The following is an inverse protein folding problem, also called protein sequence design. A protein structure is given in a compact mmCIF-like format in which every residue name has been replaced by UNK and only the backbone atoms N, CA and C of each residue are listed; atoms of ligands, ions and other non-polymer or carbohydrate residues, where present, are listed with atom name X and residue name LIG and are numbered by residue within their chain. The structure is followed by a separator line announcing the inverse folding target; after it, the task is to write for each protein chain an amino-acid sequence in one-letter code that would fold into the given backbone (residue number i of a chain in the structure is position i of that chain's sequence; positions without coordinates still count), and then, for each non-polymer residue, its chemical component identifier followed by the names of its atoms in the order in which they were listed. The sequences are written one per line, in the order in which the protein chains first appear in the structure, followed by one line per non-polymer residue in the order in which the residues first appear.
data_IF_351948524820
#
_entry.id   IF_351948524820
#
_cell.length_a   1.000
_cell.length_b   1.000
_cell.length_c   1.000
_cell.angle_alpha   90.00
_cell.angle_beta   90.00
_cell.angle_gamma   90.00
#
_symmetry.space_group_name_H-M   'P 1'
#
loop_
_entity.id
_entity.type
_entity.pdbx_description
1 polymer ?
#
# COMPACT_ATOMS: atom_id res chain seq x y z
N UNK A 1 52.89 -38.58 -48.81
CA UNK A 1 52.39 -37.22 -49.12
C UNK A 1 51.95 -37.11 -47.31
N UNK A 2 53.16 -36.13 -46.68
CA UNK A 2 52.82 -35.72 -45.39
C UNK A 2 52.00 -34.67 -45.70
N UNK A 3 51.08 -34.90 -44.47
CA UNK A 3 49.88 -33.99 -44.35
C UNK A 3 50.03 -32.90 -43.14
N UNK A 4 50.78 -31.22 -44.17
CA UNK A 4 50.87 -30.34 -43.37
C UNK A 4 49.69 -29.88 -42.64
N UNK A 5 49.80 -29.58 -41.21
CA UNK A 5 48.34 -28.85 -40.84
C UNK A 5 48.37 -27.66 -41.28
N UNK A 6 46.96 -26.86 -41.40
CA UNK A 6 47.03 -25.40 -42.04
C UNK A 6 47.43 -24.69 -40.29
N UNK A 7 48.22 -23.24 -40.41
CA UNK A 7 48.10 -22.50 -39.61
C UNK A 7 46.85 -21.59 -39.06
N UNK A 8 46.02 -21.62 -40.24
CA UNK A 8 44.80 -20.67 -39.66
C UNK A 8 43.63 -21.01 -39.28
N UNK A 9 43.82 -22.48 -38.62
CA UNK A 9 42.71 -22.66 -37.71
C UNK A 9 42.74 -22.78 -36.57
N UNK A 10 43.77 -22.20 -35.97
CA UNK A 10 43.92 -21.48 -34.34
C UNK A 10 43.33 -20.24 -33.64
N UNK A 11 42.49 -19.62 -34.47
CA UNK A 11 41.98 -18.27 -33.62
C UNK A 11 40.90 -17.85 -34.32
N UNK A 12 40.26 -19.01 -33.71
CA UNK A 12 38.33 -19.11 -33.93
C UNK A 12 37.80 -19.23 -32.15
N UNK A 13 38.49 -19.24 -31.39
CA UNK A 13 38.18 -20.19 -30.25
C UNK A 13 38.72 -19.01 -28.81
N UNK A 14 38.47 -17.63 -29.10
CA UNK A 14 38.55 -16.84 -27.84
C UNK A 14 38.13 -15.70 -27.90
N UNK A 15 36.81 -15.87 -28.32
CA UNK A 15 36.06 -14.88 -28.03
C UNK A 15 35.20 -15.06 -26.90
N UNK A 16 35.52 -15.22 -26.10
CA UNK A 16 34.42 -15.35 -24.85
C UNK A 16 34.83 -13.84 -24.47
N UNK A 17 33.77 -13.16 -24.99
CA UNK A 17 33.42 -11.78 -24.05
C UNK A 17 32.84 -12.22 -22.89
N UNK A 18 33.57 -11.71 -21.87
CA UNK A 18 33.62 -11.73 -20.49
C UNK A 18 32.19 -10.91 -20.23
N UNK A 19 30.92 -12.03 -20.26
CA UNK A 19 29.65 -11.14 -19.64
C UNK A 19 29.89 -10.98 -18.95
N UNK A 20 30.18 -9.28 -18.43
CA UNK A 20 30.35 -8.69 -17.03
C UNK A 20 28.62 -9.31 -16.09
N UNK A 21 28.75 -10.26 -14.74
CA UNK A 21 27.60 -10.74 -14.74
C UNK A 21 27.11 -9.85 -14.09
N UNK A 22 26.16 -9.34 -14.27
CA UNK A 22 25.47 -7.87 -13.97
C UNK A 22 25.21 -8.33 -12.10
N UNK A 23 25.07 -7.65 -11.38
CA UNK A 23 25.24 -8.19 -10.11
C UNK A 23 23.57 -8.29 -10.02
N UNK A 24 22.85 -9.47 -9.54
CA UNK A 24 21.30 -9.57 -9.01
C UNK A 24 21.29 -8.99 -8.07
N UNK A 25 19.89 -8.98 -7.42
CA UNK A 25 19.64 -8.42 -6.15
C UNK A 25 18.31 -9.43 -5.57
N UNK A 26 18.55 -10.21 -5.10
CA UNK A 26 17.53 -11.19 -4.54
C UNK A 26 16.85 -10.62 -3.35
N UNK A 27 15.05 -10.99 -3.03
CA UNK A 27 14.93 -10.55 -1.71
C UNK A 27 14.05 -9.29 -1.65
N UNK A 28 14.04 -8.65 -0.32
CA UNK A 28 12.96 -7.33 0.09
C UNK A 28 14.10 -6.33 0.47
N UNK A 29 14.52 -5.20 0.08
CA UNK A 29 15.11 -4.32 -0.22
C UNK A 29 13.95 -3.37 0.47
N UNK A 30 14.63 -2.27 1.22
CA UNK A 30 14.14 -1.25 2.09
C UNK A 30 13.94 -0.11 1.38
N UNK A 31 13.07 0.65 0.92
CA UNK A 31 13.09 1.94 -0.01
C UNK A 31 12.09 2.64 0.46
N UNK A 32 12.34 3.82 0.19
CA UNK A 32 11.41 5.34 0.42
C UNK A 32 10.48 5.72 -1.38
N UNK A 33 9.57 6.04 -0.86
CA UNK A 33 9.15 6.85 -2.47
C UNK A 33 9.53 8.00 -2.57
N UNK A 34 10.26 8.59 -3.53
CA UNK A 34 10.29 9.47 -4.14
C UNK A 34 9.33 10.47 -5.15
N UNK A 35 8.79 9.51 -5.68
CA UNK A 35 7.53 9.89 -6.99
C UNK A 35 6.75 8.92 -6.98
N UNK A 36 5.22 9.26 -6.50
CA UNK A 36 4.05 8.53 -6.67
C UNK A 36 3.39 9.00 -7.91
N UNK A 37 3.67 10.07 -8.86
CA UNK A 37 3.24 10.57 -9.94
C UNK A 37 3.74 9.96 -11.38
N UNK A 38 2.51 8.79 -11.70
CA UNK A 38 3.06 7.87 -12.58
C UNK A 38 2.50 8.68 -13.88
N UNK A 39 2.99 8.83 -14.75
CA UNK A 39 2.56 9.07 -16.34
C UNK A 39 1.85 8.49 -16.75
N UNK A 40 2.22 7.15 -16.84
CA UNK A 40 1.43 5.91 -17.51
C UNK A 40 -0.48 5.54 -16.54
N UNK A 41 0.16 6.28 -15.27
CA UNK A 41 -1.26 6.09 -14.70
C UNK A 41 -1.14 4.44 -13.85
N UNK A 42 -0.47 3.69 -13.91
CA UNK A 42 -0.17 1.96 -13.55
C UNK A 42 -0.04 1.77 -11.95
N UNK A 43 -0.04 2.90 -10.97
CA UNK A 43 0.63 2.52 -9.79
C UNK A 43 2.31 2.96 -9.63
N UNK A 44 2.81 2.78 -10.21
CA UNK A 44 4.18 2.72 -10.33
C UNK A 44 5.02 4.01 -9.48
N UNK A 45 6.07 4.09 -9.02
CA UNK A 45 6.64 4.21 -8.04
C UNK A 45 7.99 4.68 -8.56
N UNK A 46 8.63 5.80 -8.30
CA UNK A 46 10.27 6.15 -8.13
C UNK A 46 10.52 6.08 -6.58
N UNK A 47 11.63 5.16 -6.52
CA UNK A 47 12.16 4.89 -5.18
C UNK A 47 13.33 5.07 -5.47
N UNK A 48 14.20 5.29 -3.93
CA UNK A 48 15.06 4.86 -3.40
C UNK A 48 15.35 4.00 -2.65
N UNK A 49 16.55 2.96 -3.17
CA UNK A 49 16.47 1.72 -2.20
C UNK A 49 18.14 1.99 -1.59
N UNK A 50 18.62 2.16 -0.73
CA UNK A 50 20.21 2.59 -0.35
C UNK A 50 20.60 1.27 -0.27
N UNK A 51 20.53 0.00 -0.42
CA UNK A 51 21.68 -1.08 -0.31
C UNK A 51 21.57 -1.77 -1.47
N UNK A 52 21.25 -1.12 -2.71
CA UNK A 52 21.04 -1.38 -4.08
C UNK A 52 21.82 -0.33 -5.06
N UNK A 53 21.45 1.52 -4.92
CA UNK A 53 21.62 1.99 -5.58
C UNK A 53 21.90 3.45 -5.04
N UNK A 54 22.21 3.44 -4.03
CA UNK A 54 22.62 4.05 -2.75
C UNK A 54 21.21 5.74 -2.77
N UNK A 55 21.99 6.75 -3.19
CA UNK A 55 20.62 7.74 -3.06
C UNK A 55 19.92 8.15 -4.66
N UNK A 56 20.89 7.32 -5.47
CA UNK A 56 19.89 7.36 -6.93
C UNK A 56 18.69 6.88 -6.90
N UNK A 57 17.50 7.31 -7.58
CA UNK A 57 16.15 6.88 -7.71
C UNK A 57 16.23 5.93 -8.78
N UNK A 58 15.91 4.58 -8.71
CA UNK A 58 15.33 3.66 -9.44
C UNK A 58 14.62 4.06 -10.79
N UNK A 59 14.70 3.41 -11.49
CA UNK A 59 13.61 2.65 -12.40
C UNK A 59 11.96 2.93 -11.90
N UNK A 60 10.87 3.00 -12.75
CA UNK A 60 9.68 3.13 -12.13
C UNK A 60 9.27 1.88 -11.79
N UNK A 61 9.06 1.36 -10.51
CA UNK A 61 8.93 -0.02 -10.14
C UNK A 61 7.00 -0.22 -10.05
N UNK A 62 7.09 -1.24 -10.81
CA UNK A 62 5.55 -1.89 -10.57
C UNK A 62 5.19 -2.28 -9.76
N UNK A 63 3.50 -1.95 -9.44
CA UNK A 63 3.46 -2.56 -8.41
C UNK A 63 2.91 -3.83 -8.24
N UNK A 64 2.76 -4.52 -6.56
CA UNK A 64 2.65 -5.98 -6.86
C UNK A 64 1.39 -5.71 -6.01
N UNK A 65 0.15 -5.83 -6.45
CA UNK A 65 -1.08 -5.45 -5.67
C UNK A 65 -1.71 -7.02 -5.38
N UNK A 66 -2.79 -6.93 -4.39
CA UNK A 66 -3.20 -8.31 -4.04
C UNK A 66 -4.70 -8.77 -5.62
N UNK A 67 -5.10 -7.89 -5.94
CA UNK A 67 -5.99 -7.85 -7.18
C UNK A 67 -5.54 -6.77 -8.15
N UNK A 68 -5.41 -7.17 -9.75
CA UNK A 68 -5.28 -6.10 -10.50
C UNK A 68 -6.08 -7.07 -11.90
N UNK A 69 -6.98 -6.48 -12.65
CA UNK A 69 -7.45 -6.92 -14.19
C UNK A 69 -8.02 -5.93 -14.72
N UNK A 70 -8.59 -6.23 -16.23
CA UNK A 70 -9.43 -5.25 -16.57
C UNK A 70 -10.87 -4.68 -16.36
N UNK A 71 -10.51 -3.58 -15.82
CA UNK A 71 -11.37 -2.23 -15.10
C UNK A 71 -11.82 -2.82 -13.75
N UNK A 72 -10.60 -3.46 -13.07
CA UNK A 72 -11.06 -4.37 -11.87
C UNK A 72 -9.27 -4.16 -11.35
N UNK A 73 -9.55 -4.16 -9.76
CA UNK A 73 -8.70 -3.99 -9.06
C UNK A 73 -8.65 -3.29 -7.46
N UNK A 74 -7.79 -3.14 -6.71
CA UNK A 74 -7.50 -2.44 -5.88
C UNK A 74 -6.43 -1.53 -6.08
N UNK A 75 -6.33 -0.22 -5.51
CA UNK A 75 -5.95 0.90 -5.50
C UNK A 75 -5.65 1.82 -4.32
N UNK A 76 -4.20 1.71 -3.98
CA UNK A 76 -3.43 2.23 -2.78
C UNK A 76 -2.32 2.73 -2.76
N UNK A 77 -2.09 4.06 -3.14
CA UNK A 77 -0.56 4.50 -3.54
C UNK A 77 0.11 4.93 -2.06
N UNK A 78 0.94 4.67 -1.76
CA UNK A 78 1.29 5.56 -0.63
C UNK A 78 2.11 6.80 -0.89
N UNK A 79 2.37 7.61 -0.09
CA UNK A 79 2.79 9.13 0.10
C UNK A 79 4.06 9.12 -0.76
N UNK A 80 4.81 10.05 -1.01
CA UNK A 80 5.94 10.93 -0.85
C UNK A 80 6.41 10.44 0.45
N UNK A 81 7.71 10.11 0.64
CA UNK A 81 8.54 9.72 1.98
C UNK A 81 8.08 8.18 2.72
N UNK A 82 6.99 7.79 2.08
CA UNK A 82 6.85 6.73 2.40
C UNK A 82 7.62 5.46 2.05
N UNK A 83 7.91 4.16 3.63
CA UNK A 83 8.89 3.23 3.28
C UNK A 83 8.06 1.98 2.51
N UNK A 84 8.15 1.65 1.50
CA UNK A 84 7.82 0.52 0.90
C UNK A 84 9.18 -0.64 0.91
N UNK A 85 8.84 -1.66 1.01
CA UNK A 85 9.42 -2.89 0.28
C UNK A 85 9.62 -2.99 -1.27
N UNK A 86 10.50 -3.38 -1.31
CA UNK A 86 11.27 -3.78 -3.46
C UNK A 86 11.91 -4.60 -3.09
N UNK A 87 11.53 -5.31 -4.53
CA UNK A 87 12.28 -6.32 -5.45
C UNK A 87 12.48 -6.24 -6.19
N UNK A 88 13.50 -7.55 -7.09
CA UNK A 88 13.38 -6.65 -8.24
C UNK A 88 13.76 -8.25 -9.15
N UNK A 89 12.62 -7.75 -10.32
CA UNK A 89 11.89 -9.26 -11.10
C UNK A 89 13.34 -10.04 -11.40
N UNK A 90 13.87 -10.93 -11.35
CA UNK A 90 14.59 -11.69 -11.68
C UNK A 90 16.21 -11.50 -11.04
N UNK A 91 16.15 -10.92 -9.98
CA UNK A 91 17.55 -10.07 -9.00
C UNK A 91 17.93 -8.44 -10.14
N UNK A 92 16.78 -8.24 -11.31
CA UNK A 92 17.66 -6.65 -12.17
C UNK A 92 16.82 -5.52 -11.42
N UNK A 93 18.17 -4.82 -10.77
CA UNK A 93 18.10 -3.53 -10.63
C UNK A 93 17.21 -2.55 -11.51
N UNK A 94 17.38 -2.84 -12.12
CA UNK A 94 16.19 -2.18 -13.85
C UNK A 94 14.84 -2.55 -13.53
N UNK A 95 14.69 -3.25 -13.12
CA UNK A 95 13.22 -3.75 -13.29
C UNK A 95 12.83 -3.99 -11.63
N UNK A 96 12.67 -2.68 -10.63
CA UNK A 96 11.83 -2.98 -9.64
C UNK A 96 10.66 -3.27 -8.89
N UNK A 97 10.34 -3.72 -8.01
CA UNK A 97 8.78 -4.39 -8.06
C UNK A 97 8.63 -3.71 -6.70
N UNK A 98 7.89 -2.55 -6.24
CA UNK A 98 7.31 -2.41 -4.76
C UNK A 98 6.42 -3.38 -4.17
N UNK A 99 6.31 -4.01 -3.68
CA UNK A 99 5.33 -4.86 -3.10
C UNK A 99 4.76 -5.10 -1.80
N UNK A 100 5.02 -3.73 -1.86
CA UNK A 100 4.16 -3.60 -0.12
C UNK A 100 5.10 -2.67 0.46
N UNK A 101 4.21 -1.72 2.05
CA UNK A 101 4.44 -0.64 3.15
C UNK A 101 4.78 -1.39 4.06
N UNK A 102 5.97 -0.87 4.94
CA UNK A 102 5.91 -0.88 6.14
C UNK A 102 6.05 0.63 7.30
N UNK A 103 5.52 0.72 8.27
CA UNK A 103 5.84 1.85 9.14
C UNK A 103 6.52 2.36 9.97
N UNK A 104 7.89 3.03 9.69
CA UNK A 104 9.20 3.28 9.95
C UNK A 104 9.14 3.76 11.69
N UNK A 105 8.10 4.35 12.24
CA UNK A 105 7.78 4.37 13.67
C UNK A 105 6.16 3.94 14.00
N UNK A 106 5.47 3.99 15.25
CA UNK A 106 4.36 3.91 15.74
C UNK A 106 3.38 5.36 15.27
N UNK A 107 4.03 6.41 15.08
CA UNK A 107 3.22 7.65 14.93
C UNK A 107 3.16 7.45 13.48
N UNK A 108 3.45 6.54 12.33
CA UNK A 108 2.96 6.62 11.47
C UNK A 108 1.70 5.63 10.93
N UNK A 109 1.39 5.10 12.47
CA UNK A 109 -0.24 4.25 12.21
C UNK A 109 -1.54 4.74 12.50
N UNK A 110 -2.62 4.61 11.69
CA UNK A 110 -3.13 5.26 11.39
C UNK A 110 -3.97 5.62 12.79
N UNK A 111 -4.28 7.06 13.01
CA UNK A 111 -4.95 7.08 14.10
C UNK A 111 -6.25 6.07 14.57
N UNK A 112 -6.97 5.93 13.33
CA UNK A 112 -8.25 5.54 13.53
C UNK A 112 -7.55 3.70 14.51
N UNK A 113 -6.76 3.30 13.39
CA UNK A 113 -6.37 1.59 14.21
C UNK A 113 -5.98 1.61 15.44
N UNK A 114 -5.10 2.94 16.12
CA UNK A 114 -5.43 3.32 17.15
C UNK A 114 -6.35 3.11 18.49
N UNK A 115 -7.41 3.45 17.53
CA UNK A 115 -8.92 3.31 18.76
C UNK A 115 -9.12 2.03 19.68
N UNK A 116 -8.92 1.04 18.46
CA UNK A 116 -8.79 -0.34 18.85
C UNK A 116 -7.93 -0.82 19.90
N UNK A 117 -7.95 -1.23 20.98
CA UNK A 117 -7.06 -1.76 22.10
C UNK A 117 -6.48 -2.82 21.60
N UNK A 118 -4.98 -2.83 21.77
CA UNK A 118 -3.97 -4.20 21.00
C UNK A 118 -4.86 -5.46 22.25
N UNK A 119 -4.57 -6.07 20.84
CA UNK A 119 -5.04 -7.88 21.31
C UNK A 119 -6.56 -8.10 20.93
N UNK A 120 -7.22 -6.59 20.67
CA UNK A 120 -8.68 -6.94 19.22
C UNK A 120 -8.64 -7.19 18.09
N UNK A 121 -9.21 -7.63 17.61
CA UNK A 121 -9.47 -8.06 15.74
C UNK A 121 -9.82 -6.50 15.27
N UNK A 122 -9.06 -5.81 14.54
CA UNK A 122 -9.52 -4.48 13.61
C UNK A 122 -9.00 -4.24 12.41
N UNK A 123 -9.42 -3.75 11.33
CA UNK A 123 -9.63 -3.98 10.10
C UNK A 123 -9.66 -1.92 9.95
N UNK A 124 -8.54 -1.45 9.54
CA UNK A 124 -8.61 -0.39 9.27
C UNK A 124 -8.16 0.47 7.92
N UNK A 125 -8.52 1.31 7.03
CA UNK A 125 -8.10 1.83 5.87
C UNK A 125 -8.19 3.59 6.29
N UNK A 126 -7.44 4.55 6.37
CA UNK A 126 -7.41 5.69 6.49
C UNK A 126 -6.15 5.89 5.54
N UNK A 127 -6.62 7.33 4.70
CA UNK A 127 -6.43 8.58 4.00
C UNK A 127 -5.19 9.49 5.20
N UNK A 128 -4.65 10.31 4.41
CA UNK A 128 -3.48 10.89 5.36
C UNK A 128 -4.64 12.21 5.86
N UNK A 129 -5.48 12.42 5.57
CA UNK A 129 -6.78 13.72 5.98
C UNK A 129 -7.75 12.81 6.92
N UNK A 130 -7.24 11.92 7.72
CA UNK A 130 -8.10 10.84 8.50
C UNK A 130 -9.80 10.69 7.87
N UNK A 131 -10.07 10.69 6.57
CA UNK A 131 -11.18 9.92 5.80
C UNK A 131 -10.68 8.24 6.50
N UNK A 132 -12.08 7.87 6.21
CA UNK A 132 -11.62 5.79 6.92
C UNK A 132 -12.28 5.76 6.92
N UNK A 133 -12.09 4.14 6.58
CA UNK A 133 -13.50 2.96 7.28
C UNK A 133 -12.36 2.00 8.57
N UNK A 134 -13.27 1.76 9.67
CA UNK A 134 -12.88 0.42 10.53
C UNK A 134 -13.95 -0.08 11.06
N UNK A 135 -13.40 -1.48 10.83
CA UNK A 135 -14.28 -2.49 11.49
C UNK A 135 -13.47 -3.24 12.46
N UNK A 136 -14.08 -3.31 13.92
CA UNK A 136 -13.34 -3.40 14.93
C UNK A 136 -14.53 -4.61 16.00
N UNK A 137 -13.79 -5.31 16.58
CA UNK A 137 -14.56 -6.08 17.32
C UNK A 137 -14.77 -5.52 18.82
N UNK A 138 -14.22 -4.24 18.81
CA UNK A 138 -14.36 -3.99 20.32
C UNK A 138 -15.85 -3.76 20.47
N UNK A 139 -16.43 -4.36 21.37
CA UNK A 139 -17.89 -4.22 22.17
C UNK A 139 -18.15 -2.47 22.29
N UNK A 140 -19.67 -2.09 22.10
CA UNK A 140 -19.96 -0.77 22.66
C UNK A 140 -20.03 0.16 21.63
N UNK A 141 -20.04 1.21 21.79
CA UNK A 141 -20.91 2.47 21.40
C UNK A 141 -19.26 3.01 20.04
N UNK A 142 -18.12 2.28 20.37
CA UNK A 142 -16.93 3.07 19.89
C UNK A 142 -16.60 1.65 19.19
N UNK A 143 -17.14 0.03 18.97
CA UNK A 143 -16.64 -0.38 18.08
C UNK A 143 -17.91 -0.56 16.69
N UNK A 144 -17.49 -1.83 16.37
CA UNK A 144 -18.20 -2.09 14.92
C UNK A 144 -17.79 -1.41 13.49
N UNK A 145 -18.81 -1.24 12.88
CA UNK A 145 -18.19 -0.52 11.66
C UNK A 145 -18.85 0.60 11.91
N UNK A 146 -16.94 1.68 11.12
CA UNK A 146 -17.58 3.02 11.11
C UNK A 146 -16.68 3.11 9.72
N UNK A 147 -17.68 4.21 9.48
CA UNK A 147 -16.83 5.17 8.11
C UNK A 147 -17.03 6.60 8.49
N UNK A 148 -16.16 7.14 8.18
CA UNK A 148 -16.05 8.49 8.81
C UNK A 148 -15.04 9.70 7.76
N UNK A 149 -15.43 11.05 7.29
CA UNK A 149 -14.98 11.74 7.19
C UNK A 149 -13.70 12.51 8.02
N UNK A 150 -12.77 13.57 7.14
CA UNK A 150 -12.05 13.95 7.87
C UNK A 150 -12.85 14.98 8.30
N UNK A 151 -13.94 15.66 8.17
CA UNK A 151 -14.96 16.52 8.85
C UNK A 151 -15.97 16.36 10.01
N UNK A 152 -16.08 15.06 10.29
CA UNK A 152 -16.21 14.75 11.18
C UNK A 152 -17.77 13.60 11.13
N UNK A 153 -18.28 13.74 9.77
CA UNK A 153 -19.25 12.89 9.65
C UNK A 153 -19.09 11.72 9.44
N UNK A 154 -20.28 10.80 10.15
CA UNK A 154 -20.22 9.36 10.74
C UNK A 154 -21.09 8.49 9.95
N UNK A 155 -20.92 7.44 9.73
CA UNK A 155 -21.77 6.00 9.75
C UNK A 155 -21.36 5.15 10.81
N UNK A 156 -21.85 4.36 11.44
CA UNK A 156 -21.65 3.79 12.32
C UNK A 156 -22.68 2.48 12.65
N UNK A 157 -22.19 1.31 12.67
CA UNK A 157 -23.43 0.35 13.02
C UNK A 157 -22.17 -0.10 13.86
N UNK A 158 -23.17 -0.86 15.46
CA UNK A 158 -22.70 -1.27 16.13
C UNK A 158 -23.83 -1.93 16.70
N UNK A 159 -23.19 -2.79 18.17
CA UNK A 159 -24.53 -3.98 19.10
C UNK A 159 -25.32 -2.43 19.87
N UNK A 160 -25.19 -1.34 19.53
CA UNK A 160 -26.05 -0.01 20.22
C UNK A 160 -27.25 0.68 19.52
N UNK A 161 -26.44 0.48 18.35
CA UNK A 161 -27.77 0.94 17.18
C UNK A 161 -26.92 0.97 15.93
N UNK A 162 -27.56 1.96 15.05
CA UNK A 162 -27.00 2.65 13.32
C UNK A 162 -26.99 4.08 13.76
N UNK A 163 -25.96 5.32 13.68
CA UNK A 163 -25.81 5.89 13.99
C UNK A 163 -25.09 6.96 12.53
N UNK A 164 -26.03 7.91 11.97
CA UNK A 164 -25.83 8.77 10.82
C UNK A 164 -25.89 10.20 11.33
N UNK A 165 -24.42 10.75 11.09
CA UNK A 165 -24.43 12.25 11.36
C UNK A 165 -23.30 12.91 10.25
N UNK A 166 -23.63 14.28 10.00
CA UNK A 166 -22.99 15.32 9.46
C UNK A 166 -21.64 15.71 10.37
N UNK A 167 -21.42 15.59 10.96
CA UNK A 167 -20.80 16.60 11.99
C UNK A 167 -20.95 17.66 12.06
N UNK A 168 -21.94 18.11 11.83
CA UNK A 168 -22.61 19.68 12.00
C UNK A 168 -23.98 19.49 12.99
N UNK A 169 -24.08 18.91 13.32
CA UNK A 169 -25.49 18.82 14.36
C UNK A 169 -26.75 17.71 13.71
N UNK A 170 -26.76 17.66 12.41
CA UNK A 170 -27.84 16.69 12.43
C UNK A 170 -27.38 15.54 12.20
N UNK A 171 -28.34 14.65 12.43
CA UNK A 171 -28.20 13.31 13.46
C UNK A 171 -29.45 12.19 13.17
N UNK A 172 -29.10 10.99 12.35
CA UNK A 172 -30.43 10.04 12.48
C UNK A 172 -29.91 8.72 13.76
N UNK A 173 -30.73 8.47 14.41
CA UNK A 173 -30.05 7.38 15.37
C UNK A 173 -31.29 6.20 15.12
N UNK A 174 -30.84 4.86 15.08
CA UNK A 174 -31.94 3.38 15.31
C UNK A 174 -31.18 3.00 16.60
N UNK A 175 -32.40 2.72 17.33
CA UNK A 175 -31.86 2.01 18.73
C UNK A 175 -33.24 1.78 19.22
N UNK A 176 -32.75 0.23 19.51
CA UNK A 176 -33.98 -0.94 19.19
C UNK A 176 -35.04 -0.57 18.43
N UNK A 177 -36.21 -0.67 19.30
CA UNK A 177 -37.36 -0.30 18.00
C UNK A 177 -37.73 1.76 18.15
N UNK A 178 -36.78 2.36 18.18
CA UNK A 178 -36.89 3.89 18.14
C UNK A 178 -35.88 4.29 16.91
N UNK A 179 -36.48 5.14 16.24
CA UNK A 179 -35.33 6.01 15.53
C UNK A 179 -35.85 7.45 15.52
N UNK A 180 -34.98 8.19 15.66
CA UNK A 180 -35.01 9.71 16.25
C UNK A 180 -34.19 10.26 15.17
N UNK A 181 -34.57 11.50 14.67
CA UNK A 181 -33.97 12.32 14.12
C UNK A 181 -33.68 13.60 14.71
N UNK A 182 -32.31 14.40 14.68
CA UNK A 182 -31.96 15.46 15.76
C UNK A 182 -31.94 15.34 17.41
N UNK A 183 -31.79 14.33 17.93
CA UNK A 183 -31.51 14.14 19.40
C UNK A 183 -33.47 14.21 19.62
N UNK A 184 -34.26 13.40 18.73
CA UNK A 184 -35.39 13.67 18.73
C UNK A 184 -36.65 14.73 18.33
N UNK A 185 -35.97 15.48 17.63
CA UNK A 185 -36.93 16.81 16.97
C UNK A 185 -37.93 16.00 16.32
N UNK A 186 -37.85 14.72 15.50
CA UNK A 186 -39.06 13.77 15.22
C UNK A 186 -38.49 12.16 16.00
N UNK A 187 -38.87 11.67 16.71
CA UNK A 187 -38.83 10.48 17.52
C UNK A 187 -40.34 9.31 16.26
N UNK A 188 -40.05 8.52 15.94
CA UNK A 188 -40.97 7.28 15.57
C UNK A 188 -40.51 5.65 16.38
N UNK A 189 -41.61 5.34 17.07
CA UNK A 189 -41.52 4.48 17.54
C UNK A 189 -42.20 2.92 16.91
#
# INVERSE_FOLDING_TARGET
PEFQPDPQRSDLHHANGARMSQQRYYGKYRGMVLNNIDPMQQGRLQVQVPDVAGLVPTSWAMPCVPVAGIQNGMVALPMIGSGVWVEFEQGNPDHPIWVGCFWGSAAEIPALALATPPGLSAITFQTPLQNGLTISDLPGPTGGIMLKSATGATLIVNDTGIYIQNGKGAMLTLVGPTVTINNGALTVI
#
